data_IF_427140407819
#
_entry.id   IF_427140407819
#
_cell.length_a   1.000
_cell.length_b   1.000
_cell.length_c   1.000
_cell.angle_alpha   90.00
_cell.angle_beta   90.00
_cell.angle_gamma   90.00
#
_symmetry.space_group_name_H-M   'P 1'
#
loop_
_entity.id
_entity.type
_entity.pdbx_description
1 polymer ?
#
# COMPACT_ATOMS: atom_id res chain seq x y z
N UNK A 1 -8.75 30.26 3.18
CA UNK A 1 -8.24 30.47 4.36
C UNK A 1 -8.71 30.94 5.79
N UNK A 2 -9.78 30.66 5.98
CA UNK A 2 -10.63 31.11 6.90
C UNK A 2 -10.77 30.51 7.87
N UNK A 3 -11.17 28.63 7.89
CA UNK A 3 -11.51 27.48 8.55
C UNK A 3 -10.45 27.48 9.32
N UNK A 4 -9.32 27.26 8.88
CA UNK A 4 -8.07 27.31 9.88
C UNK A 4 -8.00 28.29 11.42
N UNK A 5 -7.98 29.55 10.63
CA UNK A 5 -7.91 30.87 11.71
C UNK A 5 -9.57 30.99 12.56
N UNK A 6 -10.77 30.56 11.99
CA UNK A 6 -12.26 30.38 12.92
C UNK A 6 -11.89 29.71 14.17
N UNK A 7 -10.65 29.03 14.15
CA UNK A 7 -10.67 27.61 15.60
C UNK A 7 -10.10 28.56 16.52
N UNK A 8 -10.32 28.64 17.68
CA UNK A 8 -10.07 29.09 19.09
C UNK A 8 -8.60 28.43 19.48
N UNK A 9 -7.83 29.81 19.41
CA UNK A 9 -6.50 29.54 19.43
C UNK A 9 -5.45 29.71 17.89
N UNK A 10 -5.94 29.77 16.70
CA UNK A 10 -5.53 29.48 15.40
C UNK A 10 -5.92 30.70 14.79
N UNK A 11 -6.54 32.18 15.35
CA UNK A 11 -6.72 33.19 14.56
C UNK A 11 -5.26 33.81 14.14
N UNK A 12 -3.87 33.29 14.80
CA UNK A 12 -2.63 34.09 14.01
C UNK A 12 -1.96 32.81 13.31
N UNK A 13 -2.57 31.70 12.93
CA UNK A 13 -2.34 30.59 12.24
C UNK A 13 -1.53 31.18 10.71
N UNK A 14 -0.44 30.47 10.67
CA UNK A 14 0.52 30.84 8.98
C UNK A 14 0.72 29.16 8.92
N UNK A 15 -0.12 28.83 7.74
CA UNK A 15 -0.21 28.01 7.20
C UNK A 15 1.49 27.76 6.46
N UNK A 16 2.23 26.29 6.89
CA UNK A 16 3.54 26.31 6.20
C UNK A 16 3.63 25.39 5.00
N UNK A 17 2.55 24.61 4.69
CA UNK A 17 1.78 23.84 3.48
C UNK A 17 0.39 23.64 3.45
N UNK A 18 -0.11 23.87 2.30
CA UNK A 18 -1.65 23.68 2.29
C UNK A 18 -2.03 22.06 1.65
N UNK A 19 -3.40 22.06 2.62
CA UNK A 19 -3.51 21.47 2.45
C UNK A 19 -4.34 20.87 1.12
N UNK A 20 -3.66 19.31 0.54
CA UNK A 20 -4.58 19.06 -0.84
C UNK A 20 -4.96 17.64 -0.75
N UNK A 21 -5.76 17.34 -1.90
CA UNK A 21 -6.17 15.95 -2.02
C UNK A 21 -5.42 14.88 -3.01
N UNK A 22 -4.99 13.62 -3.18
CA UNK A 22 -4.55 13.04 -4.24
C UNK A 22 -5.59 12.25 -4.30
N UNK A 23 -5.85 11.78 -5.68
CA UNK A 23 -6.34 10.38 -6.53
C UNK A 23 -5.08 9.48 -6.82
N UNK A 24 -5.19 8.00 -6.38
CA UNK A 24 -4.44 7.49 -6.67
C UNK A 24 -5.46 6.15 -7.26
N UNK A 25 -5.09 5.36 -8.63
CA UNK A 25 -5.60 4.41 -8.84
C UNK A 25 -5.14 3.15 -7.79
N UNK A 26 -5.84 2.17 -7.96
CA UNK A 26 -5.41 0.96 -7.36
C UNK A 26 -6.32 -0.27 -7.64
N UNK A 27 -5.54 -1.52 -7.97
CA UNK A 27 -5.75 -2.80 -8.13
C UNK A 27 -7.38 -3.30 -7.58
N UNK A 28 -7.65 -4.44 -8.03
CA UNK A 28 -9.23 -4.75 -7.26
C UNK A 28 -8.34 -6.15 -6.54
N UNK A 29 -8.67 -5.87 -4.95
CA UNK A 29 -7.66 -7.04 -4.40
C UNK A 29 -8.74 -8.51 -4.63
N UNK A 30 -9.62 -8.24 -5.45
CA UNK A 30 -10.39 -9.25 -5.40
C UNK A 30 -9.87 -10.39 -6.48
N UNK A 31 -9.04 -9.79 -7.07
CA UNK A 31 -8.08 -10.67 -8.13
C UNK A 31 -6.65 -11.39 -7.67
N UNK A 32 -6.72 -11.41 -6.56
CA UNK A 32 -5.32 -11.84 -5.42
C UNK A 32 -6.28 -13.04 -4.93
N UNK A 33 -5.09 -14.65 -4.74
CA UNK A 33 -5.55 -14.93 -3.48
C UNK A 33 -5.41 -14.54 -2.13
N UNK A 34 -5.81 -15.46 -1.29
CA UNK A 34 -5.71 -15.24 0.09
C UNK A 34 -4.56 -15.09 0.49
N UNK A 35 -3.32 -15.79 -0.16
CA UNK A 35 -1.89 -15.26 0.18
C UNK A 35 -0.81 -14.10 -0.54
N UNK A 36 -1.96 -13.32 -1.30
CA UNK A 36 -1.80 -11.92 -1.87
C UNK A 36 -1.28 -12.12 -3.21
N UNK A 37 -0.82 -13.14 -3.94
CA UNK A 37 -0.51 -13.71 -4.79
C UNK A 37 -1.23 -13.64 -6.17
N UNK A 38 -0.81 -12.39 -7.13
CA UNK A 38 -2.22 -12.57 -8.35
C UNK A 38 -2.74 -13.61 -8.85
N UNK A 39 -3.70 -13.69 -9.61
CA UNK A 39 -4.50 -14.94 -9.18
C UNK A 39 -3.59 -14.99 -11.45
N UNK A 40 -3.26 -14.00 -12.33
CA UNK A 40 -3.21 -14.04 -13.51
C UNK A 40 -1.58 -14.01 -13.47
N UNK A 41 -1.15 -13.65 -12.51
CA UNK A 41 0.47 -14.02 -12.82
C UNK A 41 1.00 -14.47 -11.56
N UNK A 42 1.75 -15.77 -11.54
CA UNK A 42 2.05 -16.51 -10.28
C UNK A 42 3.60 -16.02 -10.17
N UNK A 43 3.22 -15.84 -8.65
CA UNK A 43 4.67 -15.32 -8.43
C UNK A 43 5.06 -13.78 -8.48
N UNK A 44 3.57 -13.11 -8.83
CA UNK A 44 3.70 -11.74 -8.59
C UNK A 44 2.68 -11.53 -7.13
N UNK A 45 3.60 -10.85 -6.16
CA UNK A 45 2.83 -10.60 -5.03
C UNK A 45 2.32 -8.71 -4.95
N UNK A 46 1.23 -8.47 -4.42
CA UNK A 46 0.99 -7.04 -4.09
C UNK A 46 0.05 -7.08 -2.34
N UNK A 47 0.88 -5.61 -2.11
CA UNK A 47 0.97 -5.28 -1.08
C UNK A 47 0.58 -4.04 -0.44
N UNK A 48 0.11 -3.33 0.19
CA UNK A 48 0.15 -2.26 0.13
C UNK A 48 -1.13 -0.86 0.14
N UNK A 49 -0.84 0.29 -0.60
CA UNK A 49 -1.65 1.01 -1.72
C UNK A 49 -2.05 0.79 -2.69
N UNK A 50 -1.39 -0.57 -3.38
CA UNK A 50 -1.91 -0.98 -4.91
C UNK A 50 -3.14 -1.83 -4.63
N UNK A 51 -3.62 -2.23 -3.22
CA UNK A 51 -4.56 -2.92 -2.82
C UNK A 51 -5.57 -2.57 -2.42
N UNK A 52 -5.36 -0.98 -2.56
CA UNK A 52 -6.61 -0.08 -2.12
C UNK A 52 -6.62 0.84 -0.67
N UNK A 53 -5.29 0.05 0.32
CA UNK A 53 -5.42 0.79 1.67
C UNK A 53 -4.08 1.45 1.58
N UNK A 54 -4.99 2.29 2.84
CA UNK A 54 -3.89 3.84 3.14
C UNK A 54 -3.02 4.09 4.28
N UNK A 55 -3.50 3.11 5.01
CA UNK A 55 -2.75 2.63 6.25
C UNK A 55 -1.40 2.40 6.53
N UNK A 56 -0.22 2.93 6.83
CA UNK A 56 0.25 2.22 7.13
C UNK A 56 0.69 0.93 7.95
N UNK A 57 -0.20 0.53 8.65
CA UNK A 57 -0.31 -0.85 9.78
C UNK A 57 -0.87 -1.79 8.68
N UNK A 58 -1.92 -1.50 7.80
CA UNK A 58 -2.49 -2.36 6.82
C UNK A 58 -1.29 -2.71 5.96
N UNK A 59 -0.38 -1.90 5.59
CA UNK A 59 0.44 -1.97 3.91
C UNK A 59 1.51 -2.96 4.92
N UNK A 60 2.10 -2.29 5.97
CA UNK A 60 3.14 -3.45 6.83
C UNK A 60 2.87 -4.60 6.66
N UNK A 61 1.38 -4.84 7.24
CA UNK A 61 1.03 -6.37 7.85
C UNK A 61 0.68 -7.36 6.18
N UNK A 62 0.32 -6.52 5.37
CA UNK A 62 0.17 -6.80 3.80
C UNK A 62 1.42 -7.32 3.61
N UNK A 63 2.51 -5.99 3.52
CA UNK A 63 3.64 -6.76 2.80
C UNK A 63 4.85 -7.90 3.53
N UNK A 64 4.66 -7.79 4.55
CA UNK A 64 5.08 -8.93 5.65
C UNK A 64 4.52 -10.49 5.32
N UNK A 65 2.81 -10.65 5.09
CA UNK A 65 2.08 -11.73 5.00
C UNK A 65 2.90 -12.28 3.11
N UNK A 66 3.03 -11.30 2.08
CA UNK A 66 3.22 -11.39 0.57
C UNK A 66 4.36 -11.81 0.72
N UNK A 67 5.54 -11.09 1.55
CA UNK A 67 6.92 -11.53 1.68
C UNK A 67 7.12 -13.06 2.17
N UNK A 68 6.08 -13.64 3.61
CA UNK A 68 6.24 -14.77 3.69
C UNK A 68 5.99 -16.00 2.33
N UNK A 69 4.87 -15.32 1.76
CA UNK A 69 4.12 -16.68 0.69
C UNK A 69 5.27 -15.88 -0.50
N UNK A 70 5.60 -15.23 -0.67
CA UNK A 70 7.02 -15.12 -1.97
C UNK A 70 8.11 -15.83 -1.56
N UNK A 71 8.33 -16.02 -0.27
CA UNK A 71 9.78 -16.80 0.04
C UNK A 71 9.32 -18.24 0.13
N UNK A 72 8.26 -18.68 0.29
CA UNK A 72 7.36 -20.31 0.39
C UNK A 72 7.83 -20.76 -0.75
N UNK A 73 7.04 -19.40 -1.73
CA UNK A 73 6.97 -20.11 -3.17
C UNK A 73 8.30 -20.45 -3.96
N UNK A 74 9.23 -19.71 -3.56
CA UNK A 74 10.44 -19.84 -3.46
C UNK A 74 11.17 -21.28 -3.65
N UNK A 75 10.81 -21.57 -2.41
CA UNK A 75 11.12 -22.93 -1.85
C UNK A 75 10.85 -24.06 -2.18
N UNK A 76 9.97 -24.13 -2.50
CA UNK A 76 9.30 -25.13 -3.35
C UNK A 76 9.09 -25.07 -4.45
N UNK A 77 10.19 -24.40 -5.51
CA UNK A 77 10.04 -25.02 -7.01
C UNK A 77 11.57 -24.60 -7.19
N UNK A 78 11.96 -25.49 -7.77
CA UNK A 78 13.11 -25.44 -8.56
C UNK A 78 14.30 -24.03 -8.86
N UNK A 79 15.52 -24.14 -9.04
CA UNK A 79 15.62 -23.54 -9.03
C UNK A 79 15.76 -22.78 -10.23
N UNK A 80 15.55 -20.96 -10.33
CA UNK A 80 15.34 -20.32 -11.24
C UNK A 80 14.01 -19.64 -11.18
N UNK A 81 13.08 -19.91 -10.69
CA UNK A 81 12.03 -19.58 -10.49
C UNK A 81 12.23 -17.58 -10.04
N UNK A 82 11.73 -16.50 -11.02
CA UNK A 82 11.42 -15.10 -10.32
C UNK A 82 10.21 -15.22 -9.88
N UNK A 83 10.67 -14.23 -8.57
CA UNK A 83 9.41 -13.93 -7.61
C UNK A 83 9.49 -12.36 -7.47
N UNK A 84 8.65 -11.69 -7.70
CA UNK A 84 8.26 -10.38 -7.45
C UNK A 84 7.10 -9.74 -6.32
N UNK A 85 7.49 -8.98 -5.66
CA UNK A 85 6.09 -8.12 -4.78
C UNK A 85 7.06 -6.49 -4.97
N UNK A 86 5.24 -6.14 -5.35
CA UNK A 86 4.91 -4.67 -5.92
C UNK A 86 3.84 -4.63 -4.42
N UNK A 87 5.04 -3.83 -3.56
CA UNK A 87 4.97 -2.70 -2.30
C UNK A 87 4.46 -1.32 -2.94
N UNK A 88 3.59 -0.89 -2.22
CA UNK A 88 3.06 0.54 -2.43
C UNK A 88 2.45 1.16 -1.11
N UNK A 89 3.40 2.67 -0.81
CA UNK A 89 2.55 2.98 0.58
C UNK A 89 2.37 4.51 0.10
N UNK A 90 1.50 5.34 0.81
CA UNK A 90 0.93 6.34 0.73
C UNK A 90 2.05 7.49 1.18
N UNK A 91 3.15 7.54 0.79
CA UNK A 91 3.94 8.81 1.68
C UNK A 91 3.66 10.24 1.72
N UNK A 92 2.82 10.46 2.22
CA UNK A 92 2.67 11.89 2.66
C UNK A 92 3.48 12.66 3.63
#
# INVERSE_FOLDING_TARGET
MQIVRSMQGMENARIVRPGYAIEYDFFDPRDLKPTLESKFIQGLFFAGQINGTTGYEEAAAQGLLAGLNAARSLRKKRAGRRVAIRLTSACW
#
